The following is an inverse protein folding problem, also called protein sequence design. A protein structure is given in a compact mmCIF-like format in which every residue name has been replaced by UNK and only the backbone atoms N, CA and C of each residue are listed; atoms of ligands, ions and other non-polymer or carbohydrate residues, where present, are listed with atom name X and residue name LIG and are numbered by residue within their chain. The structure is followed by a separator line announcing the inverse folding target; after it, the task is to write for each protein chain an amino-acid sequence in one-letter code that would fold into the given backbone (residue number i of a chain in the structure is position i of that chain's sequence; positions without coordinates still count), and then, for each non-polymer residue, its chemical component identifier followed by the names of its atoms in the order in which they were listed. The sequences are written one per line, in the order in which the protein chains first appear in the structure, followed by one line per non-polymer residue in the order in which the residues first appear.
data_IF_999278564074
#
_entry.id   IF_999278564074
#
_cell.length_a   1.000
_cell.length_b   1.000
_cell.length_c   1.000
_cell.angle_alpha   90.00
_cell.angle_beta   90.00
_cell.angle_gamma   90.00
#
_symmetry.space_group_name_H-M   'P 1'
#
loop_
_entity.id
_entity.type
_entity.pdbx_description
1 polymer ?
#
# COMPACT_ATOMS: atom_id res chain seq x y z
N UNK A 1 66.63 -14.25 2.52
CA UNK A 1 66.02 -14.35 4.30
C UNK A 1 64.98 -13.18 4.47
N UNK A 2 65.34 -11.85 3.70
CA UNK A 2 64.62 -10.89 4.01
C UNK A 2 63.47 -10.73 3.19
N UNK A 3 63.39 -11.15 1.95
CA UNK A 3 62.06 -11.15 0.97
C UNK A 3 61.20 -12.47 1.72
N UNK A 4 61.32 -13.65 1.66
CA UNK A 4 60.34 -14.47 2.61
C UNK A 4 59.59 -13.65 3.83
N UNK A 5 60.16 -13.04 4.66
CA UNK A 5 59.65 -12.42 5.74
C UNK A 5 58.62 -11.18 4.58
N UNK A 6 59.05 -10.11 4.10
CA UNK A 6 58.32 -9.16 3.30
C UNK A 6 57.18 -9.80 2.56
N UNK A 7 57.05 -11.12 1.76
CA UNK A 7 56.42 -11.58 0.90
C UNK A 7 54.68 -12.32 2.26
N UNK A 8 54.99 -12.65 3.13
CA UNK A 8 54.94 -13.26 4.00
C UNK A 8 53.99 -12.49 4.72
N UNK A 9 54.24 -10.83 5.33
CA UNK A 9 53.71 -10.00 5.83
C UNK A 9 52.76 -9.32 5.17
N UNK A 10 53.08 -9.26 3.66
CA UNK A 10 52.27 -8.99 3.02
C UNK A 10 51.20 -9.59 2.37
N UNK A 11 51.19 -10.63 2.38
CA UNK A 11 50.16 -12.02 2.46
C UNK A 11 49.18 -12.08 3.99
N UNK A 12 49.65 -11.71 5.20
CA UNK A 12 48.64 -11.76 5.92
C UNK A 12 48.07 -10.51 6.38
N UNK A 13 48.58 -9.44 5.83
CA UNK A 13 47.65 -7.91 5.54
C UNK A 13 46.36 -8.05 4.41
N UNK A 14 46.92 -8.60 3.81
CA UNK A 14 45.43 -8.91 2.28
C UNK A 14 44.72 -9.76 3.14
N UNK A 15 44.71 -10.92 4.08
CA UNK A 15 44.16 -11.66 4.45
C UNK A 15 43.34 -11.07 5.36
N UNK A 16 44.10 -9.86 6.04
CA UNK A 16 43.69 -9.00 7.04
C UNK A 16 41.91 -8.00 6.69
N UNK A 17 42.45 -7.43 5.34
CA UNK A 17 41.79 -6.98 4.82
C UNK A 17 40.68 -7.22 4.06
N UNK A 18 40.60 -8.34 3.24
CA UNK A 18 39.53 -9.52 3.00
C UNK A 18 38.48 -10.09 3.70
N UNK A 19 39.18 -10.21 5.03
CA UNK A 19 38.02 -10.59 6.17
C UNK A 19 37.42 -8.97 6.72
N UNK A 20 37.68 -8.01 6.06
CA UNK A 20 36.96 -7.05 6.86
C UNK A 20 36.07 -6.26 6.21
N UNK A 21 36.72 -6.92 4.89
CA UNK A 21 35.08 -6.82 3.84
C UNK A 21 34.25 -7.44 3.60
N UNK A 22 34.41 -8.76 4.11
CA UNK A 22 33.71 -9.65 4.00
C UNK A 22 32.84 -10.06 5.06
N UNK A 23 33.01 -9.55 6.33
CA UNK A 23 32.30 -8.53 7.58
C UNK A 23 31.35 -7.79 7.36
N UNK A 24 31.76 -6.48 6.66
CA UNK A 24 31.34 -5.34 6.27
C UNK A 24 30.05 -5.82 4.76
N UNK A 25 30.36 -6.87 4.47
CA UNK A 25 29.22 -7.12 3.11
C UNK A 25 28.46 -8.28 3.97
N UNK A 26 28.69 -8.81 5.02
CA UNK A 26 27.68 -9.61 6.08
C UNK A 26 26.65 -8.48 6.25
N UNK A 27 27.25 -7.82 7.02
CA UNK A 27 26.43 -6.62 7.81
C UNK A 27 26.16 -6.30 7.47
N UNK A 28 26.12 -5.43 5.90
CA UNK A 28 25.33 -4.70 5.38
C UNK A 28 24.49 -5.27 4.55
N UNK A 29 24.47 -6.67 4.15
CA UNK A 29 23.82 -8.04 3.42
C UNK A 29 22.71 -8.34 4.97
N UNK A 30 22.65 -8.34 6.06
CA UNK A 30 21.90 -8.68 7.33
C UNK A 30 21.21 -7.28 7.68
N UNK A 31 21.33 -5.93 7.82
CA UNK A 31 20.64 -4.79 7.54
C UNK A 31 19.73 -4.48 6.45
N UNK A 32 19.89 -4.96 5.31
CA UNK A 32 18.98 -5.10 4.24
C UNK A 32 18.07 -6.19 4.65
N UNK A 33 18.56 -7.40 4.49
CA UNK A 33 17.34 -8.18 5.06
C UNK A 33 16.44 -7.86 6.27
N UNK A 34 16.59 -7.12 7.18
CA UNK A 34 15.67 -6.84 8.29
C UNK A 34 15.03 -5.73 7.63
N UNK A 35 15.62 -5.00 6.69
CA UNK A 35 14.55 -4.18 6.42
C UNK A 35 13.59 -4.61 5.14
N UNK A 36 13.56 -5.62 4.04
CA UNK A 36 13.19 -5.75 3.46
C UNK A 36 11.99 -7.12 4.21
N UNK A 37 12.53 -7.70 5.19
CA UNK A 37 11.28 -8.67 5.74
C UNK A 37 10.58 -7.85 6.83
N UNK A 38 10.85 -6.48 7.64
CA UNK A 38 10.06 -6.12 8.78
C UNK A 38 9.05 -4.79 7.88
N UNK A 39 9.38 -4.19 7.11
CA UNK A 39 9.52 -2.48 6.54
C UNK A 39 8.73 -2.97 4.86
N UNK A 40 8.54 -4.01 4.41
CA UNK A 40 8.32 -4.14 2.77
C UNK A 40 8.02 -4.79 2.67
N UNK A 41 7.02 -5.19 1.87
CA UNK A 41 5.67 -6.19 1.64
C UNK A 41 5.38 -6.44 0.48
N UNK A 42 5.33 -7.49 -0.24
CA UNK A 42 4.66 -7.63 -1.83
C UNK A 42 3.26 -7.61 -2.00
N UNK A 43 2.26 -7.16 -2.96
CA UNK A 43 1.21 -8.03 -2.90
C UNK A 43 0.45 -8.13 -4.86
N UNK A 44 -0.10 -8.74 -5.16
CA UNK A 44 -0.85 -8.83 -6.15
C UNK A 44 -2.22 -8.19 -6.39
N UNK A 45 -2.06 -7.65 -7.63
CA UNK A 45 -3.34 -7.25 -7.66
C UNK A 45 -4.19 -8.03 -8.41
N UNK A 46 -5.57 -8.78 -7.79
CA UNK A 46 -6.54 -9.17 -8.26
C UNK A 46 -7.91 -8.93 -8.88
N UNK A 47 -8.44 -9.06 -9.47
CA UNK A 47 -9.52 -8.25 -10.59
C UNK A 47 -9.18 -6.46 -10.94
N UNK A 48 -10.49 -6.09 -11.43
CA UNK A 48 -10.51 -4.82 -11.66
C UNK A 48 -11.28 -3.91 -10.72
N UNK A 49 -11.11 -3.62 -9.40
CA UNK A 49 -12.03 -2.60 -8.62
C UNK A 49 -11.29 -1.67 -8.64
N UNK A 50 -9.63 -1.68 -8.56
CA UNK A 50 -8.70 -0.33 -9.00
C UNK A 50 -8.66 -0.40 -10.66
N UNK A 51 -9.54 -0.92 -11.36
CA UNK A 51 -8.47 -0.74 -12.90
C UNK A 51 -9.17 1.20 -12.96
N UNK A 52 -8.36 1.48 -13.67
CA UNK A 52 -7.70 2.89 -13.97
C UNK A 52 -6.09 3.54 -13.45
N UNK A 53 -6.24 2.75 -11.80
CA UNK A 53 -4.59 3.00 -11.68
C UNK A 53 -4.05 1.39 -11.17
N UNK A 54 -4.66 0.32 -11.00
CA UNK A 54 -4.14 -0.32 -10.87
C UNK A 54 -5.18 -1.56 -11.99
N UNK A 55 -4.07 -2.97 -12.58
CA UNK A 55 -4.51 -3.66 -13.57
C UNK A 55 -4.28 -5.12 -12.52
N UNK A 56 -5.39 -5.98 -12.94
CA UNK A 56 -5.13 -7.65 -12.66
C UNK A 56 -3.83 -7.65 -13.05
N UNK A 57 -2.99 -8.31 -12.13
CA UNK A 57 -1.81 -9.28 -12.55
C UNK A 57 -0.64 -8.09 -11.86
N UNK A 58 -0.63 -6.74 -11.40
CA UNK A 58 0.27 -6.31 -10.91
C UNK A 58 0.32 -6.40 -9.65
N UNK A 59 2.00 -6.76 -9.45
CA UNK A 59 2.79 -6.15 -8.39
C UNK A 59 2.98 -5.05 -7.63
N UNK A 60 2.75 -4.77 -6.50
CA UNK A 60 2.57 -3.64 -6.18
C UNK A 60 3.88 -3.99 -4.59
N UNK A 61 4.20 -2.90 -4.24
CA UNK A 61 5.14 -3.26 -3.08
C UNK A 61 4.43 -2.09 -2.16
N UNK A 62 4.48 -2.79 -0.83
CA UNK A 62 3.58 -1.92 0.38
C UNK A 62 4.86 -1.66 1.62
N UNK A 63 4.41 -0.32 2.10
CA UNK A 63 4.98 -0.06 3.33
C UNK A 63 4.42 -0.06 4.22
N UNK A 64 4.63 -0.35 5.92
CA UNK A 64 3.23 -0.43 7.18
C UNK A 64 4.58 0.35 8.24
N UNK A 65 5.27 0.04 7.98
CA UNK A 65 6.16 1.05 9.15
C UNK A 65 5.61 2.42 9.30
N UNK A 66 4.92 2.69 10.56
CA UNK A 66 4.69 3.94 11.22
C UNK A 66 3.40 4.72 10.39
N UNK A 67 2.69 4.20 9.35
CA UNK A 67 2.03 4.42 8.79
C UNK A 67 0.58 5.27 9.29
N UNK A 68 0.39 6.19 9.11
CA UNK A 68 -0.67 6.82 9.55
C UNK A 68 -1.77 7.22 8.33
N UNK A 69 -2.90 6.63 7.88
CA UNK A 69 -3.37 7.17 6.29
C UNK A 69 -4.19 8.08 6.24
N UNK A 70 -3.91 8.34 4.99
CA UNK A 70 -4.54 9.92 4.61
C UNK A 70 -5.23 9.55 2.89
N UNK A 71 -6.42 10.70 3.41
CA UNK A 71 -6.93 10.86 1.89
C UNK A 71 -6.24 10.60 0.53
N UNK A 72 -6.64 9.83 -0.38
CA UNK A 72 -6.08 9.57 -1.72
C UNK A 72 -5.17 8.35 -2.08
N UNK A 73 -4.98 7.98 -0.92
CA UNK A 73 -3.85 6.78 -0.62
C UNK A 73 -4.41 5.45 -0.98
N UNK A 74 -3.30 4.57 -1.54
CA UNK A 74 -4.10 3.43 -1.96
C UNK A 74 -3.73 2.51 -0.72
N UNK A 75 -4.23 1.35 0.07
CA UNK A 75 -4.12 0.74 0.88
C UNK A 75 -4.47 -0.82 0.39
N UNK A 76 -3.74 -1.48 0.69
CA UNK A 76 -4.03 -2.96 1.59
C UNK A 76 -4.83 -3.56 2.45
N UNK A 77 -5.90 -4.20 3.04
CA UNK A 77 -6.83 -3.94 3.59
C UNK A 77 -6.81 -5.77 3.96
N UNK A 78 -6.54 -5.84 5.44
CA UNK A 78 -6.95 -6.96 5.75
C UNK A 78 -8.89 -7.67 5.87
N UNK A 79 -9.37 -7.82 4.79
CA UNK A 79 -10.85 -7.86 5.08
C UNK A 79 -11.59 -9.22 5.37
N UNK A 80 -10.49 -10.20 5.81
CA UNK A 80 -10.71 -11.31 6.22
C UNK A 80 -12.23 -11.53 7.21
N UNK A 81 -12.27 -10.82 8.43
CA UNK A 81 -13.18 -10.53 8.69
C UNK A 81 -14.45 -10.46 8.39
N UNK A 82 -14.45 -9.83 7.18
CA UNK A 82 -15.40 -9.18 6.63
C UNK A 82 -15.99 -9.74 5.25
N UNK A 83 -15.48 -10.28 4.57
CA UNK A 83 -15.30 -11.28 2.82
C UNK A 83 -14.55 -11.88 3.28
N UNK A 84 -13.90 -12.32 3.89
CA UNK A 84 -12.38 -13.80 4.09
C UNK A 84 -11.62 -13.27 2.57
N UNK A 85 -11.33 -12.04 2.48
CA UNK A 85 -10.32 -11.36 1.37
C UNK A 85 -9.46 -10.31 1.67
N UNK A 86 -8.51 -10.41 1.73
CA UNK A 86 -7.68 -9.23 1.25
C UNK A 86 -7.97 -8.30 -0.14
N UNK A 87 -8.16 -7.12 0.04
CA UNK A 87 -8.69 -6.33 -0.86
C UNK A 87 -7.52 -5.21 -0.89
N UNK A 88 -7.26 -4.28 -1.52
CA UNK A 88 -6.76 -3.33 -2.51
C UNK A 88 -7.63 -1.75 -2.77
N UNK A 89 -7.35 -0.76 -2.15
CA UNK A 89 -8.53 0.23 -1.56
C UNK A 89 -8.05 1.12 -2.12
N UNK A 90 -8.33 2.62 -2.23
CA UNK A 90 -8.11 4.05 -1.49
C UNK A 90 -9.02 4.69 -0.60
N UNK A 91 -7.88 5.05 0.03
CA UNK A 91 -8.59 5.89 1.24
C UNK A 91 -9.45 7.11 1.07
N UNK A 92 -10.62 7.21 0.88
CA UNK A 92 -11.68 8.71 0.99
C UNK A 92 -11.53 9.77 2.11
N UNK A 93 -11.93 8.78 3.09
CA UNK A 93 -11.85 10.01 4.25
C UNK A 93 -11.18 9.10 5.40
N UNK A 94 -10.64 9.86 6.61
CA UNK A 94 -10.40 9.45 7.22
C UNK A 94 -10.56 9.67 8.49
N UNK A 95 -10.53 9.38 9.70
CA UNK A 95 -11.01 10.02 11.17
C UNK A 95 -11.67 11.11 11.40
N UNK A 96 -12.14 11.83 11.69
CA UNK A 96 -13.25 12.94 12.36
C UNK A 96 -13.35 13.68 11.02
N UNK A 97 -13.66 13.16 9.52
CA UNK A 97 -14.23 13.66 8.49
C UNK A 97 -15.49 13.60 8.16
N UNK A 98 -16.24 14.13 7.36
CA UNK A 98 -17.71 14.29 7.37
C UNK A 98 -17.62 13.65 5.77
N UNK A 99 -18.30 12.00 5.51
CA UNK A 99 -18.08 11.79 4.17
C UNK A 99 -19.59 12.28 3.73
N UNK A 100 -19.86 12.36 2.48
CA UNK A 100 -20.89 12.36 1.73
C UNK A 100 -20.85 11.54 0.21
N UNK A 101 -21.89 11.33 0.12
CA UNK A 101 -21.68 10.77 -1.75
C UNK A 101 -22.99 10.99 -2.55
N UNK A 102 -23.10 12.12 -3.57
CA UNK A 102 -24.07 12.28 -4.21
C UNK A 102 -24.17 11.04 -5.57
N UNK A 103 -25.09 10.36 -4.94
CA UNK A 103 -25.22 8.86 -6.26
C UNK A 103 -26.15 9.16 -7.57
N UNK A 104 -26.76 10.53 -7.54
CA UNK A 104 -27.82 11.34 -8.65
C UNK A 104 -26.40 11.70 -9.66
N UNK A 105 -25.20 12.24 -9.18
CA UNK A 105 -23.94 13.22 -9.90
C UNK A 105 -22.92 12.03 -9.85
N UNK A 106 -22.75 11.08 -9.09
CA UNK A 106 -21.55 10.96 -8.82
C UNK A 106 -20.35 11.20 -7.59
N UNK A 107 -20.91 12.27 -7.26
CA UNK A 107 -19.94 13.29 -6.64
C UNK A 107 -19.60 12.72 -5.19
N UNK A 108 -18.07 12.44 -4.87
CA UNK A 108 -18.03 12.21 -3.30
C UNK A 108 -17.03 13.63 -2.60
N UNK A 109 -17.92 13.94 -1.78
CA UNK A 109 -17.51 14.95 -0.32
C UNK A 109 -17.01 14.19 0.55
N UNK A 110 -15.93 15.38 1.41
CA UNK A 110 -15.25 15.39 2.39
C UNK A 110 -15.44 16.26 2.97
N UNK A 111 -15.91 17.00 3.88
CA UNK A 111 -15.89 17.69 4.72
C UNK A 111 -16.86 19.38 4.02
N UNK A 112 -17.76 18.64 3.07
CA UNK A 112 -18.64 19.52 2.51
C UNK A 112 -17.72 20.27 0.74
N UNK A 113 -16.22 19.55 0.55
CA UNK A 113 -15.36 19.95 -0.57
C UNK A 113 -15.68 18.80 -1.45
N UNK A 114 -15.53 18.49 -2.39
CA UNK A 114 -16.02 18.07 -3.51
C UNK A 114 -14.31 17.74 -3.52
N UNK A 115 -14.24 15.90 -4.10
CA UNK A 115 -13.28 15.73 -4.27
C UNK A 115 -12.88 15.53 -5.61
N UNK A 116 -11.33 16.03 -6.07
CA UNK A 116 -11.45 15.76 -7.98
C UNK A 116 -10.81 14.50 -7.80
N UNK A 117 -11.51 14.01 -8.68
CA UNK A 117 -11.23 12.00 -8.77
C UNK A 117 -10.61 11.69 -10.24
N UNK A 118 -9.79 12.29 -10.56
CA UNK A 118 -9.21 12.01 -12.00
C UNK A 118 -9.00 10.74 -12.24
N UNK A 119 -8.77 9.59 -11.09
CA UNK A 119 -8.31 8.61 -11.34
C UNK A 119 -9.28 7.15 -11.04
N UNK A 120 -11.30 7.89 -11.20
CA UNK A 120 -11.95 6.70 -11.38
C UNK A 120 -11.79 6.90 -12.74
N UNK A 121 -12.09 5.35 -13.18
CA UNK A 121 -12.52 5.47 -14.37
C UNK A 121 -14.00 4.66 -14.34
N UNK A 122 -15.06 4.70 -13.82
CA UNK A 122 -16.26 4.60 -13.90
C UNK A 122 -17.51 5.06 -12.94
N UNK A 123 -18.30 5.29 -13.39
CA UNK A 123 -19.08 6.34 -12.73
C UNK A 123 -19.47 5.90 -11.13
N UNK A 124 -19.46 6.64 -9.97
CA UNK A 124 -20.21 5.96 -8.73
C UNK A 124 -21.19 5.90 -8.42
N UNK A 125 -21.81 4.04 -8.15
CA UNK A 125 -23.22 3.68 -8.40
C UNK A 125 -23.17 3.54 -6.71
N UNK A 126 -24.51 3.22 -6.72
CA UNK A 126 -24.96 3.00 -5.38
C UNK A 126 -25.31 1.47 -5.24
N UNK A 127 -24.57 0.75 -4.55
CA UNK A 127 -24.77 -0.45 -3.94
C UNK A 127 -25.95 -0.98 -3.33
N UNK A 128 -26.20 -2.49 -3.60
CA UNK A 128 -27.19 -2.84 -2.95
C UNK A 128 -27.94 -2.62 -1.46
N UNK A 129 -26.51 -2.84 -0.70
CA UNK A 129 -26.50 -2.55 0.93
C UNK A 129 -25.61 -1.18 1.48
N UNK A 130 -27.06 -0.25 1.08
CA UNK A 130 -26.07 0.83 1.51
C UNK A 130 -25.75 1.52 2.21
N UNK A 131 -24.87 1.76 2.54
CA UNK A 131 -24.03 2.92 3.82
C UNK A 131 -24.90 3.96 4.11
N UNK A 132 -25.33 4.92 5.02
CA UNK A 132 -25.63 5.66 4.83
C UNK A 132 -25.40 6.95 5.15
N UNK A 133 -25.42 8.51 4.10
CA UNK A 133 -24.73 9.54 3.98
C UNK A 133 -25.76 10.54 4.70
N UNK A 134 -24.93 11.49 5.10
CA UNK A 134 -23.62 12.00 5.36
C UNK A 134 -23.31 10.89 6.73
N UNK A 135 -21.93 10.88 6.85
CA UNK A 135 -21.50 10.03 7.43
C UNK A 135 -19.77 10.62 8.40
N UNK A 136 -20.19 10.88 9.58
CA UNK A 136 -18.81 11.13 10.53
C UNK A 136 -17.71 9.84 10.69
N UNK A 137 -16.70 9.64 10.21
CA UNK A 137 -15.68 8.85 10.29
C UNK A 137 -15.35 8.76 12.02
N UNK A 138 -15.78 7.44 12.41
CA UNK A 138 -14.97 7.80 13.83
C UNK A 138 -13.61 7.31 14.08
N UNK A 139 -13.16 7.72 15.32
CA UNK A 139 -11.54 7.45 15.65
C UNK A 139 -11.09 6.02 15.25
N UNK A 140 -9.89 6.26 14.86
CA UNK A 140 -8.93 4.69 14.10
C UNK A 140 -10.04 4.51 12.96
N UNK A 141 -10.94 4.62 12.42
CA UNK A 141 -11.16 4.13 11.23
C UNK A 141 -11.32 4.89 10.22
N UNK A 142 -11.19 4.38 8.36
CA UNK A 142 -11.11 4.68 7.43
C UNK A 142 -12.49 4.29 6.55
N UNK A 143 -12.49 5.49 5.71
CA UNK A 143 -13.88 5.09 4.80
C UNK A 143 -13.08 4.36 3.19
N UNK A 144 -12.77 3.22 2.73
CA UNK A 144 -12.11 2.56 1.20
C UNK A 144 -13.12 2.90 0.06
N UNK A 145 -12.69 3.32 -1.13
CA UNK A 145 -13.35 2.98 -2.53
C UNK A 145 -12.59 2.20 -3.45
N UNK A 146 -12.65 1.64 -4.00
CA UNK A 146 -12.06 1.25 -5.26
C UNK A 146 -11.79 2.78 -6.38
N UNK A 147 -10.94 2.65 -7.32
CA UNK A 147 -10.99 3.44 -8.41
C UNK A 147 -12.51 3.43 -9.64
N UNK A 148 -12.44 1.88 -9.50
CA UNK A 148 -13.39 1.45 -10.59
C UNK A 148 -14.82 1.64 -9.85
N UNK A 149 -15.24 1.95 -9.55
CA UNK A 149 -16.32 2.73 -8.94
C UNK A 149 -17.81 1.75 -9.36
N UNK A 150 -18.19 1.82 -10.13
CA UNK A 150 -19.26 0.64 -10.79
C UNK A 150 -19.01 -0.52 -10.36
N UNK A 151 -17.96 -1.67 -10.24
CA UNK A 151 -17.81 -2.75 -9.85
C UNK A 151 -17.09 -2.95 -8.51
N UNK A 152 -16.76 -1.87 -7.68
CA UNK A 152 -15.83 -2.38 -6.62
C UNK A 152 -17.02 -2.64 -5.30
N UNK A 153 -16.38 -3.63 -4.57
CA UNK A 153 -17.29 -3.80 -3.41
C UNK A 153 -16.26 -3.25 -2.33
N UNK A 154 -16.72 -2.14 -1.93
CA UNK A 154 -16.20 -1.25 -1.12
C UNK A 154 -16.87 -0.73 0.30
N UNK A 155 -16.06 0.17 0.94
CA UNK A 155 -17.12 1.07 2.13
C UNK A 155 -18.31 1.66 1.83
N UNK A 156 -18.85 1.62 0.48
CA UNK A 156 -20.47 2.26 0.46
C UNK A 156 -20.83 0.63 0.45
N UNK A 157 -20.26 -0.54 0.49
CA UNK A 157 -21.24 -1.31 0.78
C UNK A 157 -21.20 -1.80 1.87
N UNK A 158 -22.71 -2.06 2.96
CA UNK A 158 -22.21 -2.06 4.05
C UNK A 158 -21.90 -3.50 4.66
N UNK A 159 -21.19 -4.99 4.08
CA UNK A 159 -20.46 -6.13 4.15
C UNK A 159 -19.90 -5.36 4.41
N UNK A 160 -18.62 -4.60 3.71
CA UNK A 160 -17.68 -4.10 4.27
C UNK A 160 -17.59 -2.78 4.82
N UNK A 161 -18.37 -1.66 5.12
CA UNK A 161 -18.46 -0.44 5.71
C UNK A 161 -17.49 0.21 5.77
N UNK A 162 -17.04 0.40 7.41
CA UNK A 162 -15.25 1.11 7.59
C UNK A 162 -14.56 -0.19 7.75
N UNK A 163 -13.68 0.43 7.31
CA UNK A 163 -11.99 -0.21 7.26
C UNK A 163 -11.61 -0.23 8.86
N UNK A 164 -11.33 -0.51 10.18
CA UNK A 164 -10.27 0.17 11.07
C UNK A 164 -8.87 0.05 10.85
N UNK A 165 -8.12 1.01 11.25
CA UNK A 165 -7.04 1.20 10.71
C UNK A 165 -5.51 0.34 10.93
N UNK A 166 -6.16 -1.12 11.93
CA UNK A 166 -5.44 -1.90 12.50
C UNK A 166 -5.61 -2.71 11.52
N UNK A 167 -6.17 -3.32 10.83
CA UNK A 167 -6.38 -4.29 9.38
C UNK A 167 -5.72 -3.86 8.19
N UNK A 168 -5.13 -2.34 8.46
CA UNK A 168 -4.13 -1.85 7.16
C UNK A 168 -2.68 -2.68 7.56
N UNK A 169 -2.93 -3.05 5.84
CA UNK A 169 -1.68 -4.53 6.00
C UNK A 169 -0.33 -3.21 5.59
N UNK A 170 -0.37 -2.33 4.57
CA UNK A 170 0.29 -1.10 4.25
C UNK A 170 -0.28 -0.51 3.23
N UNK A 171 0.37 0.92 3.04
CA UNK A 171 0.77 1.61 1.95
C UNK A 171 1.46 1.09 0.54
N UNK A 172 0.24 1.16 -0.63
CA UNK A 172 0.74 0.92 -1.85
C UNK A 172 1.70 2.06 -2.28
N UNK A 173 3.10 2.04 -2.32
CA UNK A 173 4.27 2.68 -3.00
C UNK A 173 4.18 2.83 -4.86
N UNK A 174 4.21 1.82 -5.48
CA UNK A 174 4.83 1.58 -6.67
C UNK A 174 4.58 -0.10 -7.09
N UNK A 175 3.74 -0.02 -8.17
CA UNK A 175 3.85 -0.81 -8.78
C UNK A 175 5.10 -1.62 -9.79
N UNK A 176 6.16 -2.40 -9.21
CA UNK A 176 7.28 -3.06 -9.79
C UNK A 176 7.05 -4.13 -10.83
N UNK A 177 6.18 -5.20 -11.39
CA UNK A 177 5.76 -5.80 -12.00
C UNK A 177 4.31 -5.43 -12.75
N UNK A 178 3.68 -5.84 -13.87
CA UNK A 178 5.17 -5.89 -15.03
C UNK A 178 5.97 -5.00 -15.54
N UNK A 179 6.87 -5.64 -15.84
CA UNK A 179 7.61 -4.01 -16.13
C UNK A 179 7.67 -2.66 -17.20
N UNK A 180 6.66 -3.12 -17.62
CA UNK A 180 6.36 -1.87 -19.02
C UNK A 180 5.31 -1.08 -18.62
N UNK A 181 4.93 -1.50 -16.89
CA UNK A 181 3.50 -0.46 -16.42
C UNK A 181 4.18 -0.13 -14.64
N UNK A 182 5.26 -0.11 -15.01
CA UNK A 182 6.42 0.35 -13.03
C UNK A 182 5.65 2.01 -13.12
N UNK A 183 5.27 2.12 -12.06
CA UNK A 183 4.72 3.43 -11.73
C UNK A 183 4.68 3.49 -10.48
N UNK A 184 4.84 4.84 -9.64
CA UNK A 184 5.00 5.49 -7.99
C UNK A 184 3.30 5.33 -8.27
N UNK A 185 2.71 5.44 -7.20
CA UNK A 185 1.51 5.36 -6.72
C UNK A 185 1.53 6.92 -5.91
N UNK A 186 0.29 7.58 -6.01
CA UNK A 186 -0.04 8.79 -5.03
C UNK A 186 -1.30 8.61 -4.37
#
# INVERSE_FOLDING_TARGET
MREKIKCSYNHSKITCYSFEIIKSVIFVFAVVSIIFTFFIRDANVVGNSMYGTLHDGDKILLTSFNYTPKSGDIVAVNAENMIEKRIIKRVIATEGQTLEIDYSTGNVYVDGVMLEEAYISSFTKKPENEFKFPYLIPDNYIFVMGDNRGISLDSRDSSIGLVPCEDIIGKAQFVFYPFDRIKYLY
#
